data_IF_884194088334
#
_entry.id   IF_884194088334
#
_cell.length_a   1.000
_cell.length_b   1.000
_cell.length_c   1.000
_cell.angle_alpha   90.00
_cell.angle_beta   90.00
_cell.angle_gamma   90.00
#
_symmetry.space_group_name_H-M   'P 1'
#
loop_
_entity.id
_entity.type
_entity.pdbx_description
1 polymer ?
#
# COMPACT_ATOMS: atom_id res chain seq x y z
N UNK A 1 23.44 10.93 7.44
CA UNK A 1 22.91 9.95 7.47
C UNK A 1 21.49 9.48 7.57
N UNK A 2 20.52 9.85 7.83
CA UNK A 2 19.06 9.72 7.89
C UNK A 2 18.58 9.27 6.21
N UNK A 3 19.38 10.27 5.24
CA UNK A 3 18.99 10.30 3.88
C UNK A 3 18.88 8.71 3.13
N UNK A 4 20.27 8.12 3.25
CA UNK A 4 20.50 6.57 2.86
C UNK A 4 19.28 5.40 3.33
N UNK A 5 18.84 5.64 4.25
CA UNK A 5 17.26 4.59 4.87
C UNK A 5 16.46 4.63 4.09
N UNK A 6 15.80 5.77 4.55
CA UNK A 6 14.06 6.88 3.69
C UNK A 6 14.55 6.06 2.40
N UNK A 7 16.04 6.32 1.57
CA UNK A 7 16.07 6.03 -0.07
C UNK A 7 15.72 4.80 -0.06
N UNK A 8 16.37 4.17 0.71
CA UNK A 8 16.16 2.25 0.25
C UNK A 8 14.83 2.04 0.61
N UNK A 9 14.41 2.67 1.77
CA UNK A 9 12.72 2.15 1.80
C UNK A 9 11.46 2.60 0.99
N UNK A 10 11.39 3.77 0.37
CA UNK A 10 11.11 4.22 -0.69
C UNK A 10 11.27 3.98 -2.60
N UNK A 11 12.83 4.17 -2.42
CA UNK A 11 13.56 3.89 -3.91
C UNK A 11 14.10 2.51 -3.75
N UNK A 12 13.38 1.18 -4.10
CA UNK A 12 14.37 -0.15 -4.81
C UNK A 12 13.45 0.10 -6.34
N UNK A 13 13.93 0.45 -6.96
CA UNK A 13 13.40 0.63 -8.10
C UNK A 13 13.18 -0.66 -9.40
N UNK A 14 14.26 -1.75 -9.07
CA UNK A 14 14.62 -2.88 -9.40
C UNK A 14 13.85 -3.65 -8.54
N UNK A 15 12.57 -3.25 -7.56
CA UNK A 15 11.43 -4.43 -7.40
C UNK A 15 10.49 -4.01 -8.01
N UNK A 16 9.79 -2.72 -8.88
CA UNK A 16 9.36 -2.07 -9.57
C UNK A 16 9.72 -2.71 -11.07
N UNK A 17 10.88 -2.74 -11.63
CA UNK A 17 11.60 -3.15 -12.55
C UNK A 17 11.17 -4.73 -12.64
N UNK A 18 11.38 -5.55 -12.04
CA UNK A 18 11.28 -6.94 -11.78
C UNK A 18 9.28 -7.82 -11.81
N UNK A 19 8.62 -6.55 -11.39
CA UNK A 19 7.24 -6.76 -11.63
C UNK A 19 6.62 -6.61 -12.76
N UNK A 20 7.22 -5.72 -13.49
CA UNK A 20 7.39 -5.07 -14.96
C UNK A 20 7.52 -6.39 -15.56
N UNK A 21 8.54 -6.39 -16.09
CA UNK A 21 9.35 -8.13 -16.35
C UNK A 21 8.57 -9.45 -16.32
N UNK A 22 7.91 -9.63 -14.70
CA UNK A 22 6.64 -10.43 -14.63
C UNK A 22 5.63 -10.04 -15.61
N UNK A 23 5.14 -9.18 -15.16
CA UNK A 23 3.82 -8.80 -16.12
C UNK A 23 3.89 -8.92 -17.26
N UNK A 24 5.04 -8.55 -18.14
CA UNK A 24 5.52 -9.09 -19.76
C UNK A 24 5.77 -10.22 -20.37
N UNK A 25 6.42 -11.33 -19.20
CA UNK A 25 6.97 -12.27 -19.51
C UNK A 25 5.52 -12.93 -19.56
N UNK A 26 4.35 -12.51 -18.09
CA UNK A 26 3.02 -13.22 -18.16
C UNK A 26 1.98 -13.22 -19.38
N UNK A 27 1.71 -11.70 -19.71
CA UNK A 27 0.86 -11.39 -20.87
C UNK A 27 1.78 -12.21 -22.35
N UNK A 28 3.14 -11.92 -22.60
CA UNK A 28 3.25 -13.09 -23.79
C UNK A 28 3.00 -14.72 -23.47
N UNK A 29 2.48 -14.53 -22.50
CA UNK A 29 2.82 -16.54 -22.35
C UNK A 29 1.08 -16.72 -22.61
N UNK A 30 0.38 -15.75 -23.00
CA UNK A 30 -1.45 -15.72 -23.12
C UNK A 30 -1.62 -15.69 -24.51
N UNK A 31 -0.65 -15.62 -25.68
CA UNK A 31 -1.55 -16.06 -27.05
C UNK A 31 -0.23 -16.93 -27.51
N UNK A 32 -0.33 -18.00 -28.63
CA UNK A 32 0.34 -18.71 -29.45
C UNK A 32 -0.76 -19.76 -29.17
N UNK A 33 -1.38 -19.70 -30.58
CA UNK A 33 -1.05 -19.46 -31.92
C UNK A 33 -2.42 -18.26 -31.95
N UNK A 34 -3.80 -18.03 -32.84
CA UNK A 34 -3.79 -18.30 -34.41
C UNK A 34 -2.89 -18.15 -35.29
N UNK A 35 -2.91 -18.92 -36.81
CA UNK A 35 -2.07 -18.15 -37.80
C UNK A 35 -2.67 -16.99 -38.76
N UNK A 36 -4.21 -17.64 -38.95
CA UNK A 36 -4.87 -16.65 -39.78
C UNK A 36 -5.27 -15.23 -38.83
N UNK A 37 -5.83 -15.59 -37.22
CA UNK A 37 -6.34 -14.33 -36.51
C UNK A 37 -4.54 -13.45 -36.40
N UNK A 38 -3.48 -13.74 -36.86
CA UNK A 38 -2.72 -13.13 -36.44
C UNK A 38 -1.95 -11.47 -36.54
N UNK A 39 -2.84 -11.25 -37.55
CA UNK A 39 -2.46 -9.64 -38.09
C UNK A 39 -3.17 -8.61 -37.50
N UNK A 40 -4.66 -8.44 -37.22
CA UNK A 40 -5.40 -7.90 -36.64
C UNK A 40 -6.04 -7.67 -34.91
N UNK A 41 -5.54 -9.23 -34.59
CA UNK A 41 -5.39 -9.54 -33.53
C UNK A 41 -4.30 -9.21 -32.89
N UNK A 42 -3.29 -9.67 -33.08
CA UNK A 42 -1.63 -8.71 -32.75
C UNK A 42 -1.67 -7.18 -32.90
N UNK A 43 -2.04 -6.62 -34.02
CA UNK A 43 -2.45 -5.22 -33.87
C UNK A 43 -3.49 -5.06 -32.50
N UNK A 44 -4.75 -5.17 -32.48
CA UNK A 44 -5.49 -5.10 -31.37
C UNK A 44 -5.08 -5.47 -29.72
N UNK A 45 -4.38 -6.28 -29.43
CA UNK A 45 -3.55 -6.80 -28.69
C UNK A 45 -2.42 -5.66 -28.24
N UNK A 46 -1.48 -5.18 -29.35
CA UNK A 46 -0.35 -4.42 -29.68
C UNK A 46 -0.77 -3.18 -29.02
N UNK A 47 -1.59 -2.65 -29.67
CA UNK A 47 -2.40 -1.26 -29.13
C UNK A 47 -3.06 -0.90 -28.48
N UNK A 48 -3.96 -2.32 -27.60
CA UNK A 48 -4.21 -2.19 -26.05
C UNK A 48 -2.92 -2.46 -24.93
N UNK A 49 -1.98 -3.52 -25.10
CA UNK A 49 -0.65 -2.96 -24.50
C UNK A 49 -0.28 -2.22 -24.51
N UNK A 50 0.37 -1.41 -25.55
CA UNK A 50 0.75 0.13 -25.79
C UNK A 50 -0.05 1.47 -25.01
N UNK A 51 -1.71 0.81 -24.78
CA UNK A 51 -2.21 1.56 -24.42
C UNK A 51 -2.29 1.56 -22.65
N UNK A 52 -2.20 0.17 -22.21
CA UNK A 52 -2.12 0.22 -21.09
C UNK A 52 -0.50 -0.10 -20.61
N UNK A 53 0.61 0.22 -21.23
CA UNK A 53 1.91 0.55 -21.23
C UNK A 53 2.02 2.08 -20.26
N UNK A 54 1.34 2.55 -22.14
CA UNK A 54 1.30 4.09 -21.57
C UNK A 54 0.67 4.89 -20.27
N UNK A 55 -0.26 4.24 -20.16
CA UNK A 55 -1.31 4.28 -18.91
C UNK A 55 -0.36 4.25 -17.53
N UNK A 56 0.02 2.62 -17.46
CA UNK A 56 0.85 2.51 -16.58
C UNK A 56 2.49 3.57 -16.19
N UNK A 57 3.03 3.83 -17.23
CA UNK A 57 4.18 4.86 -17.31
C UNK A 57 3.42 5.82 -17.01
N UNK A 58 2.11 6.96 -17.12
CA UNK A 58 1.50 7.92 -16.65
C UNK A 58 1.43 8.17 -15.60
N UNK A 59 0.83 6.99 -14.78
CA UNK A 59 0.62 6.68 -13.66
C UNK A 59 1.33 5.99 -12.55
N UNK A 60 2.45 5.84 -13.24
CA UNK A 60 3.57 5.16 -12.27
C UNK A 60 3.88 6.18 -11.21
N UNK A 61 4.24 7.79 -11.30
CA UNK A 61 4.57 8.65 -10.24
C UNK A 61 2.84 8.71 -9.21
N UNK A 62 2.01 8.07 -9.61
CA UNK A 62 0.95 8.38 -8.68
C UNK A 62 1.20 7.47 -7.50
N UNK A 63 2.04 6.49 -7.75
CA UNK A 63 2.18 5.09 -7.14
C UNK A 63 3.26 5.76 -6.03
N UNK A 64 4.10 6.53 -5.62
CA UNK A 64 5.16 7.41 -5.08
C UNK A 64 4.16 7.98 -4.24
N UNK A 65 3.46 9.27 -5.01
CA UNK A 65 2.74 10.05 -4.05
C UNK A 65 1.61 9.05 -2.86
N UNK A 66 0.86 7.96 -3.33
CA UNK A 66 0.22 7.24 -2.69
C UNK A 66 1.02 6.55 -1.52
N UNK A 67 2.27 6.28 -2.04
CA UNK A 67 2.73 5.53 -0.96
C UNK A 67 3.71 6.73 0.19
N UNK A 68 3.29 7.77 -0.17
CA UNK A 68 4.27 8.93 0.58
C UNK A 68 2.81 9.70 1.36
N UNK A 69 2.08 9.40 0.62
CA UNK A 69 0.61 10.00 1.81
C UNK A 69 0.73 8.71 3.07
N UNK A 70 0.13 7.59 2.29
CA UNK A 70 0.25 6.53 3.33
C UNK A 70 1.19 6.68 4.55
N UNK A 71 2.46 6.94 4.36
CA UNK A 71 3.31 6.76 4.92
C UNK A 71 3.40 7.98 6.06
N UNK A 72 2.72 9.67 5.68
CA UNK A 72 2.68 10.54 5.94
C UNK A 72 1.23 10.50 7.38
N UNK A 73 0.46 10.06 6.87
CA UNK A 73 -0.69 9.47 7.73
C UNK A 73 -0.62 8.43 8.63
N UNK A 74 0.61 7.66 8.55
CA UNK A 74 0.95 6.47 9.81
C UNK A 74 1.69 7.24 10.42
N UNK A 75 2.73 8.38 10.19
CA UNK A 75 3.60 8.89 11.00
C UNK A 75 3.25 10.02 11.50
N UNK A 76 2.06 10.67 11.65
CA UNK A 76 1.27 11.65 12.42
C UNK A 76 0.43 11.07 13.34
N UNK A 77 0.05 9.63 12.71
CA UNK A 77 -0.74 8.93 13.84
C UNK A 77 -0.21 8.00 14.66
N UNK A 78 0.93 7.71 14.39
CA UNK A 78 2.39 7.02 15.61
C UNK A 78 2.87 8.33 16.50
N UNK A 79 2.66 9.22 16.26
CA UNK A 79 3.35 10.63 17.09
C UNK A 79 2.28 10.98 18.12
N UNK A 80 0.71 11.23 17.84
CA UNK A 80 -0.26 11.30 18.30
C UNK A 80 -0.24 10.32 19.49
N UNK A 81 -0.22 8.75 19.03
CA UNK A 81 0.03 7.65 20.38
C UNK A 81 1.03 7.59 21.56
N UNK A 82 2.46 7.98 20.47
CA UNK A 82 4.09 8.25 21.05
C UNK A 82 3.26 9.75 22.38
N UNK A 83 3.28 10.44 21.61
CA UNK A 83 2.79 11.99 22.61
C UNK A 83 2.07 11.84 23.60
N UNK A 84 1.06 10.69 23.46
CA UNK A 84 -0.25 10.82 24.78
C UNK A 84 0.32 9.60 25.70
N UNK A 85 1.10 8.70 25.13
CA UNK A 85 2.03 7.85 26.29
C UNK A 85 3.23 8.12 26.90
N UNK A 86 3.62 9.19 26.46
CA UNK A 86 5.10 10.09 27.28
C UNK A 86 4.35 10.99 28.17
N UNK A 87 2.85 11.85 27.62
CA UNK A 87 2.32 12.28 28.72
C UNK A 87 2.09 11.94 30.08
N UNK A 88 1.17 10.59 29.76
CA UNK A 88 0.62 9.60 30.64
C UNK A 88 1.71 9.35 31.40
N UNK A 89 3.02 8.61 30.91
CA UNK A 89 4.38 7.71 31.81
C UNK A 89 5.05 9.37 32.39
N UNK A 90 4.81 10.66 32.26
CA UNK A 90 5.67 11.42 32.98
C UNK A 90 4.02 12.72 33.75
N UNK A 91 2.69 12.55 33.68
CA UNK A 91 2.00 12.58 35.05
C UNK A 91 2.10 12.11 36.47
N UNK A 92 2.85 11.42 36.46
CA UNK A 92 3.18 10.55 38.25
C UNK A 92 4.33 11.28 38.20
N UNK A 93 5.10 11.99 37.80
CA UNK A 93 6.78 12.41 38.05
C UNK A 93 6.23 13.87 37.88
N UNK A 94 5.14 14.67 37.77
CA UNK A 94 4.71 16.04 37.73
C UNK A 94 3.77 16.35 38.26
N UNK A 95 3.97 16.03 39.84
CA UNK A 95 2.27 16.31 40.08
C UNK A 95 1.42 17.13 40.22
N UNK A 96 1.96 18.16 40.24
CA UNK A 96 1.63 19.86 40.59
C UNK A 96 0.85 20.06 38.75
N UNK A 97 0.92 19.31 37.99
CA UNK A 97 0.42 19.44 35.83
C UNK A 97 -0.41 17.78 36.00
N UNK A 98 -0.52 17.11 36.88
CA UNK A 98 -0.84 15.12 36.21
C UNK A 98 -2.35 15.32 36.08
N UNK A 99 -3.02 15.91 36.43
CA UNK A 99 -4.66 15.64 35.74
C UNK A 99 -3.84 16.41 34.57
N UNK A 100 -3.59 17.93 33.97
CA UNK A 100 -3.80 18.22 33.07
C UNK A 100 -3.02 17.02 31.98
N UNK A 101 -2.11 16.94 32.20
CA UNK A 101 -1.19 15.68 31.85
C UNK A 101 -1.99 14.79 31.33
N UNK A 102 -2.65 14.09 31.90
CA UNK A 102 -3.36 13.19 31.98
C UNK A 102 -4.84 13.24 30.82
N UNK A 103 -5.13 14.05 31.47
CA UNK A 103 -5.99 14.86 30.34
C UNK A 103 -6.20 15.13 29.28
N UNK A 104 -4.78 15.70 28.81
CA UNK A 104 -3.89 15.64 27.45
C UNK A 104 -3.62 14.55 26.92
N UNK A 105 -3.47 13.51 27.66
CA UNK A 105 -2.97 11.98 26.93
C UNK A 105 -3.99 11.62 26.59
N UNK A 106 -5.48 11.17 26.80
CA UNK A 106 -6.52 11.04 26.58
C UNK A 106 -7.16 11.78 25.48
N UNK A 107 -7.34 13.00 25.54
CA UNK A 107 -8.10 13.69 24.38
C UNK A 107 -6.77 13.25 22.82
N UNK A 108 -5.39 13.51 22.99
CA UNK A 108 -4.90 12.79 22.23
C UNK A 108 -5.15 11.35 21.57
N UNK A 109 -5.24 10.34 22.84
CA UNK A 109 -5.71 9.35 22.44
C UNK A 109 -7.19 8.86 21.56
N UNK A 110 -7.90 9.60 21.72
CA UNK A 110 -9.22 9.69 21.38
C UNK A 110 -9.21 9.94 19.93
N UNK A 111 -8.25 10.83 19.69
CA UNK A 111 -8.38 11.53 18.60
C UNK A 111 -7.29 10.63 16.96
N UNK A 112 -6.28 10.00 18.07
CA UNK A 112 -5.50 8.77 17.39
C UNK A 112 -6.66 7.76 17.13
N UNK A 113 -7.49 7.35 18.13
CA UNK A 113 -8.10 6.26 17.65
C UNK A 113 -9.15 6.92 16.96
N UNK A 114 -9.14 8.05 16.81
CA UNK A 114 -10.59 8.33 15.13
C UNK A 114 -9.70 8.16 14.26
N UNK A 115 -8.75 8.41 14.12
CA UNK A 115 -8.01 7.40 12.81
C UNK A 115 -7.86 6.24 12.17
N UNK A 116 -8.20 5.13 13.29
CA UNK A 116 -7.83 3.48 13.55
C UNK A 116 -8.81 3.17 12.27
N UNK A 117 -9.89 3.17 11.80
CA UNK A 117 -10.59 2.92 10.66
C UNK A 117 -10.02 3.33 9.25
N UNK A 118 -9.40 4.73 9.17
CA UNK A 118 -8.48 5.07 7.75
C UNK A 118 -7.02 4.57 7.70
N UNK A 119 -6.96 4.30 8.98
CA UNK A 119 -5.63 3.62 9.23
C UNK A 119 -5.21 2.39 9.15
N UNK A 120 -6.54 1.02 9.45
CA UNK A 120 -6.50 0.04 9.03
C UNK A 120 -7.15 -0.12 7.51
N UNK A 121 -7.78 0.74 6.95
CA UNK A 121 -7.58 0.51 5.07
C UNK A 121 -6.30 0.70 4.60
N UNK A 122 -5.46 1.56 5.00
CA UNK A 122 -4.03 1.93 4.60
C UNK A 122 -2.96 0.63 5.00
N UNK A 123 -2.94 0.08 5.78
CA UNK A 123 -2.50 -1.52 6.75
C UNK A 123 -3.37 -2.25 5.81
N UNK A 124 -4.50 -2.46 5.53
CA UNK A 124 -5.68 -3.54 4.10
C UNK A 124 -4.62 -3.44 2.73
N UNK A 125 -4.26 -1.95 2.36
CA UNK A 125 -4.15 -1.81 0.86
C UNK A 125 -3.01 -2.33 0.64
N UNK A 126 -1.82 -2.05 1.53
CA UNK A 126 -0.33 -2.37 1.99
C UNK A 126 0.07 -3.61 2.38
N UNK A 127 -0.54 -4.22 3.24
CA UNK A 127 -0.23 -5.65 3.54
C UNK A 127 -1.19 -6.67 3.21
N UNK A 128 -2.42 -6.72 2.89
CA UNK A 128 -3.50 -7.37 2.68
C UNK A 128 -3.57 -7.81 1.29
N UNK A 129 -3.11 -6.67 0.26
CA UNK A 129 -3.10 -6.70 -1.40
C UNK A 129 -2.48 -7.76 -1.79
N UNK A 130 -0.91 -8.20 -1.29
CA UNK A 130 -0.36 -9.25 -1.64
C UNK A 130 -1.24 -10.50 -1.41
N UNK A 131 -2.11 -10.66 -0.47
CA UNK A 131 -2.42 -11.51 0.42
C UNK A 131 -4.01 -12.13 -0.56
N UNK A 132 -4.51 -11.15 -1.22
CA UNK A 132 -5.90 -11.13 -2.09
C UNK A 132 -6.25 -11.78 -2.97
N UNK A 133 -5.12 -12.21 -3.38
CA UNK A 133 -5.57 -13.19 -4.68
C UNK A 133 -5.65 -14.59 -4.25
N UNK A 134 -4.76 -15.08 -3.16
CA UNK A 134 -4.83 -16.06 -2.04
C UNK A 134 -6.20 -16.12 -1.49
N UNK A 135 -6.80 -15.47 -0.71
CA UNK A 135 -7.90 -15.04 -0.16
C UNK A 135 -9.13 -15.67 -1.16
N UNK A 136 -9.10 -14.65 -2.04
CA UNK A 136 -10.30 -14.56 -3.24
C UNK A 136 -10.08 -15.67 -4.45
N UNK A 137 -8.78 -16.19 -4.35
CA UNK A 137 -8.56 -17.86 -5.06
C UNK A 137 -9.39 -18.87 -4.15
N UNK A 138 -9.09 -18.52 -3.00
CA UNK A 138 -9.59 -19.76 -2.10
C UNK A 138 -11.20 -19.61 -2.00
N UNK A 139 -11.53 -18.54 -1.98
CA UNK A 139 -12.94 -18.34 -1.73
C UNK A 139 -14.00 -18.89 -3.23
N UNK A 140 -13.09 -17.88 -4.25
CA UNK A 140 -13.76 -18.60 -5.50
C UNK A 140 -13.89 -20.10 -5.75
N UNK A 141 -12.29 -20.96 -5.34
CA UNK A 141 -12.60 -21.89 -5.37
C UNK A 141 -13.92 -23.57 -4.51
N UNK A 142 -13.85 -22.66 -3.15
CA UNK A 142 -14.79 -22.46 -2.12
C UNK A 142 -16.09 -22.30 -2.64
N UNK A 143 -16.99 -21.38 -3.58
CA UNK A 143 -17.55 -21.15 -4.19
C UNK A 143 -18.32 -22.20 -5.05
N UNK A 144 -16.68 -22.02 -6.34
CA UNK A 144 -16.61 -22.85 -7.72
C UNK A 144 -17.47 -24.19 -7.52
N UNK A 145 -17.42 -25.05 -5.91
CA UNK A 145 -17.61 -26.29 -5.71
C UNK A 145 -16.69 -27.25 -6.11
N UNK A 146 -15.57 -27.22 -6.34
CA UNK A 146 -14.59 -28.13 -7.25
C UNK A 146 -14.34 -29.08 -5.43
N UNK A 147 -14.55 -30.05 -5.39
CA UNK A 147 -13.44 -31.08 -4.79
C UNK A 147 -12.42 -31.79 -5.55
#
# INVERSE_FOLDING_TARGET
MVMGFFGRLFGSDKATEKVIDTVSSGLDKLWYTDEEKAEDKAKSVSEARQFLLTWLTNTQGQNLARRFIAVSCTIVWLIMYCVSWVMAALAPWLTEHADKLLESSVVIAERAESMNGAMMLILGFYFCAPHMSSIVGSAMNKFSGNK
#
